data_IF_374655726527
#
_entry.id   IF_374655726527
#
_cell.length_a   1.000
_cell.length_b   1.000
_cell.length_c   1.000
_cell.angle_alpha   90.00
_cell.angle_beta   90.00
_cell.angle_gamma   90.00
#
_symmetry.space_group_name_H-M   'P 1'
#
loop_
_entity.id
_entity.type
_entity.pdbx_description
1 polymer ?
#
# COMPACT_ATOMS: atom_id res chain seq x y z
N UNK A 1 -27.98 -6.50 2.48
CA UNK A 1 -28.13 -6.70 3.58
C UNK A 1 -30.02 -6.41 3.10
N UNK A 2 -29.96 -5.19 3.52
CA UNK A 2 -31.74 -4.64 3.27
C UNK A 2 -32.28 -5.60 2.54
N UNK A 3 -31.74 -5.46 1.37
CA UNK A 3 -32.76 -6.42 0.59
C UNK A 3 -33.05 -8.01 1.05
N UNK A 4 -32.02 -8.27 1.67
CA UNK A 4 -31.70 -9.92 2.43
C UNK A 4 -33.18 -10.00 3.51
N UNK A 5 -32.88 -8.59 4.18
CA UNK A 5 -34.02 -8.39 5.48
C UNK A 5 -35.56 -8.32 4.47
N UNK A 6 -35.58 -7.69 3.05
CA UNK A 6 -37.29 -7.71 2.81
C UNK A 6 -37.52 -9.05 1.76
N UNK A 7 -36.70 -9.49 1.55
CA UNK A 7 -36.51 -10.67 0.04
C UNK A 7 -36.34 -12.00 0.38
N UNK A 8 -36.24 -12.55 1.39
CA UNK A 8 -35.61 -13.63 1.69
C UNK A 8 -36.39 -14.22 3.10
N UNK A 9 -37.46 -15.33 3.55
CA UNK A 9 -37.61 -16.16 4.54
C UNK A 9 -35.72 -17.06 5.55
N UNK A 10 -35.96 -16.13 6.15
CA UNK A 10 -34.30 -16.95 6.76
C UNK A 10 -34.33 -16.36 7.87
N UNK A 11 -33.83 -17.55 8.58
CA UNK A 11 -33.28 -17.15 10.18
C UNK A 11 -33.25 -15.88 10.61
N UNK A 12 -31.99 -15.51 9.60
CA UNK A 12 -31.82 -13.79 9.97
C UNK A 12 -32.46 -12.81 9.84
N UNK A 13 -33.82 -13.17 8.95
CA UNK A 13 -34.63 -12.12 8.28
C UNK A 13 -35.61 -12.05 9.10
N UNK A 14 -36.21 -12.93 10.07
CA UNK A 14 -36.58 -13.60 11.34
C UNK A 14 -36.77 -12.73 12.17
N UNK A 15 -35.70 -12.94 12.38
CA UNK A 15 -34.70 -12.45 13.48
C UNK A 15 -34.53 -10.80 14.23
N UNK A 16 -34.22 -10.68 12.71
CA UNK A 16 -34.13 -8.83 12.41
C UNK A 16 -35.60 -8.38 12.35
N UNK A 17 -36.69 -8.73 11.73
CA UNK A 17 -37.91 -8.62 11.98
C UNK A 17 -38.88 -8.13 13.43
N UNK A 18 -38.02 -9.24 14.13
CA UNK A 18 -38.86 -9.21 15.40
C UNK A 18 -38.04 -8.32 16.75
N UNK A 19 -36.83 -8.05 16.35
CA UNK A 19 -36.22 -7.76 16.85
C UNK A 19 -35.94 -5.95 16.88
N UNK A 20 -36.20 -5.70 16.08
CA UNK A 20 -35.79 -4.30 14.99
C UNK A 20 -37.01 -3.88 14.65
N UNK A 21 -37.81 -4.39 13.96
CA UNK A 21 -39.08 -3.86 13.15
C UNK A 21 -40.36 -4.20 13.94
N UNK A 22 -39.96 -2.94 14.65
CA UNK A 22 -41.76 -2.40 15.91
C UNK A 22 -42.97 -2.88 15.78
N UNK A 23 -42.34 -1.33 14.50
CA UNK A 23 -43.86 -0.56 14.52
C UNK A 23 -44.26 -0.33 13.30
N UNK A 24 -43.31 -1.82 12.34
CA UNK A 24 -44.06 -1.58 10.73
C UNK A 24 -43.26 -0.47 10.26
N UNK A 25 -42.32 0.84 11.21
CA UNK A 25 -41.34 1.53 10.70
C UNK A 25 -39.64 1.23 10.58
N UNK A 26 -39.00 1.51 9.42
CA UNK A 26 -37.49 0.75 9.53
C UNK A 26 -36.75 2.04 10.01
N UNK A 27 -36.91 2.48 11.32
CA UNK A 27 -36.45 3.44 12.28
C UNK A 27 -35.96 2.89 13.31
N UNK A 28 -34.52 3.39 13.87
CA UNK A 28 -33.08 2.78 14.01
C UNK A 28 -32.94 4.11 15.29
N UNK A 29 -32.88 3.54 16.44
CA UNK A 29 -32.26 4.17 17.97
C UNK A 29 -31.14 4.56 17.93
N UNK A 30 -30.07 5.11 18.48
CA UNK A 30 -28.95 4.84 19.34
C UNK A 30 -28.81 3.57 20.10
N UNK A 31 -29.50 2.94 20.64
CA UNK A 31 -28.64 1.64 21.28
C UNK A 31 -28.47 0.29 19.93
N UNK A 32 -29.69 0.65 18.90
CA UNK A 32 -29.93 -0.46 17.99
C UNK A 32 -28.00 -1.02 17.45
N UNK A 33 -28.25 -2.12 16.75
CA UNK A 33 -26.87 -2.76 16.10
C UNK A 33 -26.56 -1.54 14.31
N UNK A 34 -25.27 -1.57 14.62
CA UNK A 34 -24.49 -0.95 13.15
C UNK A 34 -25.72 -1.84 11.95
N UNK A 35 -25.93 -3.28 12.13
CA UNK A 35 -26.70 -3.46 10.65
C UNK A 35 -27.71 -2.98 10.73
N UNK A 36 -28.68 -2.87 11.60
CA UNK A 36 -29.87 -2.35 11.32
C UNK A 36 -29.49 -1.34 11.02
N UNK A 37 -28.81 -0.12 11.46
CA UNK A 37 -29.16 1.32 10.94
C UNK A 37 -28.57 1.20 9.99
N UNK A 38 -28.09 0.68 8.94
CA UNK A 38 -27.22 0.41 7.51
C UNK A 38 -28.49 -0.09 6.69
N UNK A 39 -29.38 -0.77 7.43
CA UNK A 39 -30.49 -1.10 6.75
C UNK A 39 -31.93 -0.19 6.56
N UNK A 40 -31.52 0.53 7.56
CA UNK A 40 -33.20 2.07 7.76
C UNK A 40 -32.35 3.11 6.88
N UNK A 41 -31.26 2.86 7.03
CA UNK A 41 -30.20 3.61 6.13
C UNK A 41 -30.19 3.57 4.22
N UNK A 42 -30.61 2.55 3.86
CA UNK A 42 -30.41 2.00 2.56
C UNK A 42 -32.10 1.89 2.19
N UNK A 43 -33.35 1.59 3.21
CA UNK A 43 -35.03 1.83 2.93
C UNK A 43 -34.91 3.28 2.73
N UNK A 44 -34.60 4.46 2.95
CA UNK A 44 -34.70 5.37 2.52
C UNK A 44 -34.28 5.76 1.01
N UNK A 45 -33.87 4.97 0.78
CA UNK A 45 -32.77 5.04 -0.56
C UNK A 45 -34.02 4.18 -1.56
N UNK A 46 -34.05 2.56 -1.19
CA UNK A 46 -34.55 1.74 -1.65
C UNK A 46 -35.62 1.10 -1.93
N UNK A 47 -36.41 1.90 -1.27
CA UNK A 47 -38.27 1.80 -0.92
C UNK A 47 -38.40 2.30 -2.19
N UNK A 48 -37.79 3.25 -2.91
CA UNK A 48 -38.49 4.19 -4.01
C UNK A 48 -38.06 3.05 -5.64
N UNK A 49 -37.01 2.33 -5.05
CA UNK A 49 -36.44 1.19 -6.51
C UNK A 49 -37.03 -0.15 -6.28
N UNK A 50 -38.18 -0.44 -5.85
CA UNK A 50 -38.82 -2.12 -5.23
C UNK A 50 -40.19 -1.68 -5.43
N UNK A 51 -40.80 -2.83 -6.30
CA UNK A 51 -42.36 -3.23 -6.48
C UNK A 51 -42.93 -4.30 -5.37
N UNK A 52 -44.36 -4.45 -4.66
CA UNK A 52 -44.53 -5.37 -3.98
C UNK A 52 -46.12 -5.66 -5.07
N UNK A 53 -45.66 -6.78 -5.46
CA UNK A 53 -46.59 -7.36 -5.75
C UNK A 53 -47.41 -9.03 -5.11
N UNK A 54 -48.11 -9.15 -4.84
CA UNK A 54 -48.92 -10.00 -3.82
C UNK A 54 -47.87 -10.38 -3.09
N UNK A 55 -47.20 -9.50 -1.59
CA UNK A 55 -46.19 -10.01 -0.99
C UNK A 55 -44.44 -10.47 -1.52
N UNK A 56 -44.91 -10.35 -2.43
CA UNK A 56 -42.98 -10.50 -2.80
C UNK A 56 -42.91 -8.97 -3.59
N UNK A 57 -41.44 -9.10 -2.53
CA UNK A 57 -40.79 -7.62 -3.17
C UNK A 57 -39.62 -7.56 -4.33
N UNK A 58 -39.97 -7.15 -5.37
CA UNK A 58 -39.33 -7.18 -6.73
C UNK A 58 -38.53 -6.03 -7.18
N UNK A 59 -37.23 -5.59 -7.89
CA UNK A 59 -36.56 -4.80 -8.30
C UNK A 59 -37.11 -3.85 -9.45
N UNK A 60 -37.67 -2.82 -9.82
CA UNK A 60 -38.34 -2.25 -10.86
C UNK A 60 -37.38 -2.00 -12.07
N UNK A 61 -36.44 -2.33 -12.06
CA UNK A 61 -35.48 -1.77 -13.46
C UNK A 61 -34.55 -3.63 -13.55
N UNK A 62 -35.44 -4.52 -13.10
CA UNK A 62 -34.80 -5.46 -13.42
C UNK A 62 -35.27 -6.54 -14.12
N UNK A 63 -35.27 -7.46 -15.28
CA UNK A 63 -36.07 -8.05 -16.32
C UNK A 63 -36.76 -9.43 -15.55
N UNK A 64 -35.86 -9.68 -14.55
CA UNK A 64 -36.55 -10.88 -13.16
C UNK A 64 -37.11 -10.37 -12.39
N UNK A 65 -37.34 -9.02 -11.86
CA UNK A 65 -37.28 -8.70 -10.73
C UNK A 65 -36.21 -9.26 -9.65
N UNK A 66 -34.80 -9.83 -10.29
CA UNK A 66 -34.11 -9.90 -9.02
C UNK A 66 -33.17 -8.74 -9.01
N UNK A 67 -32.47 -8.71 -7.59
CA UNK A 67 -31.78 -7.43 -6.76
C UNK A 67 -30.36 -8.02 -6.99
N UNK A 68 -29.73 -6.88 -8.04
CA UNK A 68 -27.72 -7.31 -8.05
C UNK A 68 -27.82 -5.72 -7.20
N UNK A 69 -26.96 -6.21 -6.71
CA UNK A 69 -25.67 -4.69 -6.20
C UNK A 69 -25.14 -3.66 -7.53
N UNK A 70 -25.25 -4.39 -8.43
CA UNK A 70 -24.77 -3.83 -9.59
C UNK A 70 -25.86 -2.97 -10.37
N UNK A 71 -26.95 -3.64 -10.40
CA UNK A 71 -28.50 -3.09 -10.42
C UNK A 71 -28.80 -1.60 -9.87
N UNK A 72 -28.78 -2.14 -8.46
CA UNK A 72 -29.01 -1.32 -7.50
C UNK A 72 -28.00 0.29 -7.34
N UNK A 73 -26.42 0.25 -7.56
CA UNK A 73 -25.50 1.32 -7.91
C UNK A 73 -25.76 1.77 -8.76
N UNK A 74 -26.09 1.20 -10.21
CA UNK A 74 -26.67 1.77 -11.38
C UNK A 74 -27.84 2.81 -11.17
N UNK A 75 -28.43 2.77 -10.35
CA UNK A 75 -30.06 3.74 -10.24
C UNK A 75 -29.91 4.74 -9.06
N UNK A 76 -29.10 3.99 -7.91
CA UNK A 76 -28.47 5.01 -6.99
C UNK A 76 -27.89 6.67 -7.06
N UNK A 77 -26.42 5.78 -8.19
CA UNK A 77 -25.37 6.77 -8.38
C UNK A 77 -25.89 7.67 -9.18
N UNK A 78 -25.44 9.13 -9.17
CA UNK A 78 -25.62 9.94 -10.12
C UNK A 78 -24.71 9.85 -11.39
N UNK A 79 -25.16 9.68 -12.23
CA UNK A 79 -24.60 9.31 -13.68
C UNK A 79 -24.02 10.60 -14.14
N UNK A 80 -22.44 10.66 -13.96
CA UNK A 80 -21.86 11.73 -14.57
C UNK A 80 -21.26 11.34 -16.08
N UNK A 81 -20.85 12.24 -16.79
CA UNK A 81 -19.90 11.84 -18.00
C UNK A 81 -18.80 10.97 -17.51
N UNK A 82 -18.12 9.87 -18.42
CA UNK A 82 -17.00 9.40 -18.35
C UNK A 82 -16.06 10.55 -18.93
N UNK A 83 -15.56 10.87 -18.03
CA UNK A 83 -14.48 11.80 -18.58
C UNK A 83 -12.97 11.32 -18.90
N UNK A 84 -12.10 12.04 -20.18
CA UNK A 84 -11.18 11.10 -21.10
C UNK A 84 -9.96 11.03 -19.79
N UNK A 85 -10.20 11.75 -18.54
CA UNK A 85 -8.72 11.72 -17.63
C UNK A 85 -9.61 10.25 -16.81
N UNK A 86 -10.24 9.78 -16.84
CA UNK A 86 -10.83 9.00 -15.84
C UNK A 86 -10.46 7.68 -16.69
N UNK A 87 -11.01 7.63 -17.90
CA UNK A 87 -10.69 6.57 -18.77
C UNK A 87 -9.37 6.44 -19.25
N UNK A 88 -8.22 7.33 -18.91
CA UNK A 88 -6.73 7.33 -19.25
C UNK A 88 -6.24 6.19 -17.79
N UNK A 89 -6.40 6.61 -16.93
CA UNK A 89 -5.83 6.08 -15.20
C UNK A 89 -6.10 4.58 -14.91
N UNK A 90 -7.30 4.44 -15.52
CA UNK A 90 -8.06 2.69 -15.03
C UNK A 90 -8.09 2.22 -15.44
N UNK A 91 -6.92 1.86 -16.72
CA UNK A 91 -6.48 0.50 -17.35
C UNK A 91 -5.59 -0.29 -16.55
N UNK A 92 -6.37 -1.52 -16.93
CA UNK A 92 -5.93 -2.80 -15.63
C UNK A 92 -4.38 -2.99 -15.63
N UNK A 93 -3.79 -2.57 -17.37
CA UNK A 93 -2.01 -2.84 -16.72
C UNK A 93 -1.62 -1.83 -16.44
N UNK A 94 -2.14 -0.73 -15.84
CA UNK A 94 -1.70 0.09 -14.49
C UNK A 94 -1.89 -0.12 -13.05
N UNK A 95 -1.06 -0.26 -12.29
CA UNK A 95 -0.59 -1.08 -10.79
C UNK A 95 -2.06 0.10 -10.38
N UNK A 96 -2.88 -0.63 -9.86
CA UNK A 96 -4.28 0.19 -8.90
C UNK A 96 -3.73 1.15 -8.17
N UNK A 97 -2.61 1.81 -7.46
CA UNK A 97 -2.07 2.19 -6.62
C UNK A 97 -1.48 3.78 -7.07
N UNK A 98 -0.99 3.56 -8.41
CA UNK A 98 -0.83 4.78 -9.31
C UNK A 98 -1.93 5.40 -9.75
N UNK A 99 -3.37 4.60 -10.33
CA UNK A 99 -4.49 4.89 -10.91
C UNK A 99 -5.32 5.71 -9.42
N UNK A 100 -5.04 5.43 -8.43
CA UNK A 100 -6.02 5.88 -7.19
C UNK A 100 -4.80 7.58 -6.72
N UNK A 101 -3.75 7.70 -7.01
CA UNK A 101 -2.80 8.43 -6.56
C UNK A 101 -3.28 9.54 -7.63
N UNK A 102 -3.33 9.38 -8.84
CA UNK A 102 -3.11 10.16 -9.88
C UNK A 102 -4.85 10.80 -10.00
N UNK A 103 -5.51 9.87 -9.37
CA UNK A 103 -7.39 10.09 -9.49
C UNK A 103 -7.22 11.27 -8.01
N UNK A 104 -6.33 11.14 -7.55
CA UNK A 104 -6.46 12.36 -6.43
C UNK A 104 -5.80 13.62 -6.19
N UNK A 105 -4.60 13.29 -7.29
CA UNK A 105 -4.05 14.37 -7.77
C UNK A 105 -4.88 15.27 -9.04
N UNK A 106 -5.54 14.52 -9.47
CA UNK A 106 -6.47 15.12 -10.57
C UNK A 106 -7.65 15.76 -9.65
N UNK A 107 -7.70 15.63 -8.70
CA UNK A 107 -8.79 16.03 -7.46
C UNK A 107 -8.34 17.02 -6.63
N UNK A 108 -7.29 17.82 -6.33
CA UNK A 108 -6.95 17.77 -5.91
C UNK A 108 -6.94 17.16 -4.28
N UNK A 109 -7.13 16.44 -4.19
CA UNK A 109 -7.24 15.29 -2.49
C UNK A 109 -6.46 14.83 -2.23
N UNK A 110 -4.90 15.11 -2.81
CA UNK A 110 -3.77 15.02 -1.79
C UNK A 110 -3.44 16.06 -0.57
N UNK A 111 -2.53 15.73 0.58
CA UNK A 111 -2.28 16.47 1.10
C UNK A 111 -1.19 17.37 1.08
N UNK A 112 -1.40 18.52 0.39
CA UNK A 112 -0.39 19.34 0.21
C UNK A 112 -0.51 20.67 1.21
N UNK A 113 0.84 21.11 1.66
CA UNK A 113 0.87 22.44 2.75
C UNK A 113 0.11 23.08 2.14
N UNK A 114 -0.67 23.41 1.03
CA UNK A 114 -1.50 24.89 0.59
C UNK A 114 -2.66 24.63 0.63
N UNK A 115 -2.86 22.76 0.67
CA UNK A 115 -4.60 22.34 1.33
C UNK A 115 -4.41 22.07 2.83
N UNK A 116 -3.36 22.14 3.82
CA UNK A 116 -3.04 22.26 4.88
C UNK A 116 -2.90 23.59 5.43
N UNK A 117 -3.63 24.54 5.05
CA UNK A 117 -3.40 26.03 5.24
C UNK A 117 -1.92 26.80 5.92
N UNK A 118 -0.69 26.32 5.26
CA UNK A 118 0.79 26.23 5.21
C UNK A 118 1.42 26.60 4.40
N UNK A 119 1.45 27.10 3.23
CA UNK A 119 2.27 27.22 2.26
C UNK A 119 1.71 27.03 0.45
N UNK A 120 1.96 27.72 0.01
CA UNK A 120 1.58 27.89 -1.90
C UNK A 120 2.03 26.82 -2.52
N UNK A 121 2.18 25.47 -2.01
CA UNK A 121 2.57 24.75 -2.97
C UNK A 121 1.29 24.05 -3.77
N UNK A 122 0.78 24.54 -4.77
CA UNK A 122 -0.05 24.12 -5.58
C UNK A 122 0.41 22.57 -6.39
N UNK A 123 -0.65 21.52 -6.65
CA UNK A 123 -0.43 20.41 -7.66
C UNK A 123 0.06 20.82 -8.80
N UNK A 124 -0.09 21.94 -9.74
CA UNK A 124 0.75 22.01 -10.46
C UNK A 124 1.82 22.73 -10.70
N UNK A 125 2.25 23.68 -9.40
CA UNK A 125 3.74 23.58 -8.83
C UNK A 125 4.51 22.54 -8.52
N UNK A 126 4.20 22.05 -7.64
CA UNK A 126 5.36 20.30 -7.57
C UNK A 126 4.70 19.39 -8.63
N UNK A 127 3.69 19.42 -9.15
CA UNK A 127 3.89 17.94 -9.87
C UNK A 127 4.10 18.73 -11.81
N UNK A 128 4.28 19.19 -12.34
CA UNK A 128 4.39 19.96 -13.21
C UNK A 128 5.18 21.14 -13.50
N UNK A 129 5.29 22.15 -13.50
CA UNK A 129 5.60 23.64 -12.94
C UNK A 129 7.20 23.69 -12.62
N UNK A 130 7.07 23.07 -11.43
CA UNK A 130 8.35 22.87 -10.76
C UNK A 130 10.02 22.60 -11.79
N UNK A 131 10.59 23.12 -11.91
CA UNK A 131 12.12 23.31 -13.21
C UNK A 131 12.52 22.18 -12.91
N UNK A 132 13.21 20.87 -11.78
CA UNK A 132 13.30 19.72 -11.80
C UNK A 132 12.72 18.83 -12.59
N UNK A 133 11.40 18.95 -12.39
CA UNK A 133 10.07 18.34 -12.67
C UNK A 133 10.42 17.90 -14.29
N UNK A 134 9.85 19.63 -14.52
CA UNK A 134 10.13 19.85 -16.24
C UNK A 134 11.11 18.78 -16.65
N UNK A 135 12.13 18.92 -15.81
CA UNK A 135 13.31 17.99 -16.67
C UNK A 135 12.93 16.77 -16.97
N UNK A 136 12.16 15.94 -15.77
CA UNK A 136 11.84 14.50 -15.97
C UNK A 136 10.32 14.48 -16.93
N UNK A 137 9.85 15.55 -17.18
CA UNK A 137 8.51 15.60 -17.93
C UNK A 137 9.29 15.67 -20.12
N UNK A 138 10.60 16.56 -19.47
CA UNK A 138 10.98 16.39 -21.25
C UNK A 138 11.87 15.39 -20.78
N UNK A 139 12.49 14.84 -20.74
CA UNK A 139 13.17 13.38 -21.04
C UNK A 139 12.74 12.27 -21.24
N UNK A 140 11.53 11.92 -20.12
CA UNK A 140 10.77 10.75 -20.53
C UNK A 140 9.75 11.63 -22.07
N UNK A 141 9.19 12.64 -22.11
CA UNK A 141 8.94 13.40 -23.29
C UNK A 141 9.18 12.78 -24.29
N UNK A 142 10.78 13.05 -24.76
CA UNK A 142 11.52 13.04 -25.59
C UNK A 142 11.39 11.59 -26.77
N UNK A 143 11.00 11.04 -25.93
CA UNK A 143 11.31 9.19 -26.21
C UNK A 143 9.57 9.06 -27.07
N UNK A 144 8.49 9.68 -26.80
CA UNK A 144 7.47 9.27 -27.04
C UNK A 144 6.98 10.68 -27.63
N UNK A 145 6.97 11.86 -28.00
CA UNK A 145 6.66 13.33 -28.57
C UNK A 145 8.02 14.11 -28.57
N UNK A 146 7.87 14.26 -30.40
CA UNK A 146 8.50 15.11 -30.23
C UNK A 146 8.11 16.79 -29.86
N UNK A 147 8.79 17.22 -29.21
CA UNK A 147 8.63 18.52 -28.29
C UNK A 147 7.73 18.86 -27.42
N UNK A 148 7.99 18.43 -26.60
CA UNK A 148 6.37 18.46 -25.00
C UNK A 148 7.04 19.77 -24.66
N UNK A 149 6.11 20.70 -24.78
CA UNK A 149 6.01 22.04 -24.15
C UNK A 149 5.71 21.26 -22.38
N UNK A 150 5.73 22.19 -21.74
CA UNK A 150 6.03 21.95 -20.34
C UNK A 150 5.22 22.96 -19.72
N UNK A 151 4.39 23.82 -20.43
CA UNK A 151 4.03 24.92 -20.06
C UNK A 151 2.16 24.68 -20.05
N UNK A 152 1.70 25.46 -19.38
CA UNK A 152 0.52 25.51 -18.62
C UNK A 152 0.46 24.77 -17.76
N UNK A 153 -1.17 23.88 -17.35
CA UNK A 153 -1.32 22.85 -16.41
C UNK A 153 -1.03 21.86 -16.33
N UNK A 154 -0.91 20.91 -15.45
CA UNK A 154 -0.86 19.66 -15.47
C UNK A 154 -1.86 18.62 -16.41
N UNK A 155 -2.65 19.21 -15.89
CA UNK A 155 -4.17 18.71 -16.45
C UNK A 155 -4.00 18.87 -18.09
N UNK A 156 -3.39 19.88 -18.69
CA UNK A 156 -3.73 20.25 -20.16
C UNK A 156 -2.04 19.47 -20.63
N UNK A 157 -1.05 19.29 -20.02
CA UNK A 157 0.26 18.00 -19.92
C UNK A 157 -0.35 16.72 -20.52
N UNK A 158 -0.96 16.29 -19.03
CA UNK A 158 -1.33 14.75 -19.39
C UNK A 158 -2.57 14.62 -20.57
N UNK A 159 -3.40 15.67 -21.20
CA UNK A 159 -4.36 15.72 -22.39
C UNK A 159 -3.35 15.27 -23.60
N UNK A 160 -2.49 16.17 -23.37
CA UNK A 160 -1.79 15.97 -24.57
C UNK A 160 -1.18 14.66 -24.45
N UNK A 161 -0.38 13.98 -23.85
CA UNK A 161 0.27 12.88 -23.73
C UNK A 161 -1.02 11.50 -23.62
N UNK A 162 -1.87 12.15 -23.43
CA UNK A 162 -2.86 10.98 -24.03
C UNK A 162 -3.82 10.97 -25.02
N UNK A 163 -3.86 11.90 -25.78
CA UNK A 163 -4.28 12.25 -26.67
C UNK A 163 -3.69 12.10 -27.84
N UNK A 164 -1.87 11.92 -28.12
CA UNK A 164 -0.85 12.07 -29.28
C UNK A 164 -0.91 10.63 -30.19
N UNK A 165 -1.19 9.35 -29.71
CA UNK A 165 -1.28 8.03 -30.38
C UNK A 165 -2.72 7.32 -29.78
N UNK A 166 -3.11 6.60 -31.31
CA UNK A 166 -4.33 5.49 -30.69
C UNK A 166 -3.71 4.69 -29.38
N UNK A 167 -5.37 4.91 -28.48
CA UNK A 167 -5.35 4.23 -27.27
C UNK A 167 -5.04 2.64 -27.66
N UNK A 168 -5.38 2.17 -28.40
CA UNK A 168 -4.99 1.18 -29.05
C UNK A 168 -3.58 0.53 -29.28
N UNK A 169 -2.86 1.26 -29.97
CA UNK A 169 -1.48 0.99 -29.78
C UNK A 169 -0.55 0.78 -28.55
N UNK A 170 0.70 0.43 -29.31
CA UNK A 170 1.60 0.43 -28.35
C UNK A 170 2.53 1.87 -27.40
N UNK A 171 2.78 3.06 -28.50
CA UNK A 171 2.46 3.74 -27.66
C UNK A 171 1.17 4.50 -26.85
N UNK A 172 0.39 4.47 -27.78
CA UNK A 172 -0.88 4.92 -26.41
C UNK A 172 -1.17 4.39 -25.64
N UNK A 173 -0.84 3.42 -24.95
CA UNK A 173 -0.59 2.08 -23.69
C UNK A 173 0.64 2.66 -23.13
N UNK A 174 1.97 3.33 -23.45
CA UNK A 174 2.36 4.16 -22.91
C UNK A 174 2.37 5.33 -22.45
N UNK A 175 1.85 6.34 -23.62
CA UNK A 175 1.46 7.57 -23.23
C UNK A 175 0.57 7.62 -22.21
N UNK A 176 0.25 6.47 -22.04
CA UNK A 176 -1.24 6.14 -20.49
C UNK A 176 -0.94 6.25 -19.70
N UNK A 177 0.80 5.14 -19.27
CA UNK A 177 1.10 4.57 -18.35
C UNK A 177 2.70 5.84 -17.70
N UNK A 178 3.45 5.96 -18.80
CA UNK A 178 4.18 7.33 -18.79
C UNK A 178 4.14 8.38 -17.60
N UNK A 179 2.94 9.18 -17.81
CA UNK A 179 2.56 10.41 -16.90
C UNK A 179 1.95 9.71 -15.41
N UNK A 180 1.40 8.50 -15.64
CA UNK A 180 0.65 8.19 -13.98
C UNK A 180 2.35 7.65 -13.49
N UNK A 181 3.35 7.25 -14.47
CA UNK A 181 4.65 6.76 -13.61
C UNK A 181 5.20 7.39 -13.02
N UNK A 182 5.45 8.74 -13.82
CA UNK A 182 5.78 9.88 -13.41
C UNK A 182 5.52 10.52 -12.03
N UNK A 183 4.23 11.20 -11.95
CA UNK A 183 3.06 11.64 -11.12
C UNK A 183 3.37 10.68 -9.56
N UNK A 184 3.57 9.53 -9.71
CA UNK A 184 3.82 8.45 -8.81
C UNK A 184 5.00 8.71 -8.04
N UNK A 185 6.29 8.96 -8.54
CA UNK A 185 7.54 8.83 -8.26
C UNK A 185 8.04 10.36 -8.02
N UNK A 186 7.36 11.20 -8.51
CA UNK A 186 7.08 12.49 -8.24
C UNK A 186 6.95 12.49 -6.34
N UNK A 187 5.18 12.42 -6.39
CA UNK A 187 4.53 12.39 -5.03
C UNK A 187 5.49 11.94 -3.92
N UNK A 188 6.27 10.30 -4.11
CA UNK A 188 7.03 9.69 -3.52
C UNK A 188 8.03 10.75 -3.04
N UNK A 189 8.81 11.43 -4.22
CA UNK A 189 9.72 11.89 -3.46
C UNK A 189 9.55 13.02 -2.81
N UNK A 190 8.14 13.30 -3.46
CA UNK A 190 7.63 14.83 -1.89
C UNK A 190 7.58 14.40 -1.25
N UNK A 191 7.36 13.10 -0.67
CA UNK A 191 7.02 12.56 0.66
C UNK A 191 8.23 11.93 1.29
N UNK A 192 9.24 11.77 0.22
CA UNK A 192 10.40 11.52 1.19
C UNK A 192 11.10 12.78 1.80
N UNK A 193 10.79 13.88 1.03
CA UNK A 193 11.50 15.32 1.65
C UNK A 193 10.60 16.02 2.83
N UNK A 194 9.20 16.16 2.57
CA UNK A 194 8.03 16.62 3.56
C UNK A 194 8.43 15.39 4.75
N UNK A 195 8.57 14.12 4.77
CA UNK A 195 8.29 13.45 6.03
C UNK A 195 9.41 12.23 5.92
N UNK A 196 10.40 12.44 5.28
CA UNK A 196 11.41 11.26 5.55
C UNK A 196 12.90 11.86 5.77
N UNK A 197 13.06 13.60 5.74
CA UNK A 197 13.80 14.38 6.02
C UNK A 197 15.13 13.33 5.36
N UNK A 198 15.24 13.05 3.88
CA UNK A 198 15.75 12.84 2.63
C UNK A 198 15.76 13.85 1.60
N UNK A 199 17.03 14.14 1.19
CA UNK A 199 17.51 15.04 0.10
C UNK A 199 17.27 14.72 -1.23
N UNK A 200 16.68 15.26 -1.95
CA UNK A 200 16.09 15.01 -3.14
C UNK A 200 17.42 14.71 -4.47
N UNK A 201 17.53 13.36 -4.93
CA UNK A 201 18.07 12.66 -5.94
C UNK A 201 17.31 12.45 -7.15
N UNK A 202 17.45 14.04 -8.20
CA UNK A 202 16.97 13.72 -9.55
C UNK A 202 17.35 12.78 -10.47
N UNK A 203 18.44 12.32 -10.50
CA UNK A 203 18.88 10.63 -11.32
C UNK A 203 18.47 9.90 -10.73
N UNK A 204 18.33 9.60 -9.33
CA UNK A 204 17.87 8.31 -8.70
C UNK A 204 16.17 8.43 -9.21
N UNK A 205 15.68 9.43 -8.72
CA UNK A 205 13.80 9.80 -9.73
C UNK A 205 13.50 9.07 -11.05
N UNK A 206 14.73 9.50 -11.93
CA UNK A 206 14.65 9.05 -13.20
C UNK A 206 15.04 7.94 -13.79
N UNK A 207 16.27 7.54 -12.41
CA UNK A 207 16.32 5.49 -12.85
C UNK A 207 15.17 4.95 -12.34
N UNK A 208 14.22 5.12 -11.11
CA UNK A 208 13.21 4.83 -11.11
C UNK A 208 12.01 4.62 -11.79
N UNK A 209 11.43 5.57 -12.53
CA UNK A 209 10.77 5.71 -13.35
C UNK A 209 10.58 5.08 -14.49
N UNK A 210 12.20 4.76 -15.15
CA UNK A 210 12.99 4.18 -16.16
C UNK A 210 13.07 2.61 -16.04
N UNK A 211 13.50 2.00 -14.72
CA UNK A 211 13.32 0.57 -14.03
C UNK A 211 12.00 0.28 -14.36
N UNK A 212 10.57 1.22 -13.42
CA UNK A 212 9.39 0.95 -13.84
C UNK A 212 8.71 0.69 -15.05
N UNK A 213 8.94 1.25 -15.71
CA UNK A 213 8.45 1.53 -16.67
C UNK A 213 8.84 0.21 -17.64
N UNK A 214 10.18 0.04 -17.82
CA UNK A 214 10.95 -1.35 -18.52
C UNK A 214 10.43 -3.02 -17.35
N UNK A 215 10.53 -3.14 -16.38
CA UNK A 215 9.72 -3.89 -15.82
C UNK A 215 8.16 -4.26 -15.70
N UNK A 216 7.66 -3.33 -16.28
CA UNK A 216 5.81 -3.13 -16.41
C UNK A 216 5.96 -3.12 -18.32
N UNK A 217 6.73 -3.29 -18.79
CA UNK A 217 6.51 -3.45 -20.47
C UNK A 217 6.83 -5.26 -20.61
N UNK A 218 8.57 -5.70 -19.65
CA UNK A 218 8.18 -7.16 -19.84
C UNK A 218 7.15 -7.86 -18.86
N UNK A 219 6.97 -7.15 -18.36
CA UNK A 219 5.65 -8.05 -17.45
C UNK A 219 4.58 -8.71 -18.14
N UNK A 220 4.28 -7.32 -19.14
CA UNK A 220 3.09 -7.10 -19.65
C UNK A 220 2.88 -7.29 -21.62
N UNK A 221 4.38 -8.18 -21.51
CA UNK A 221 4.53 -8.77 -23.33
C UNK A 221 4.13 -10.16 -23.63
N UNK A 222 3.06 -10.54 -23.42
CA UNK A 222 2.10 -11.75 -24.15
C UNK A 222 2.88 -12.26 -25.33
N UNK A 223 3.35 -11.60 -26.13
CA UNK A 223 4.26 -12.00 -27.18
C UNK A 223 5.75 -10.83 -27.42
N UNK A 224 6.54 -11.98 -27.63
CA UNK A 224 8.00 -10.75 -27.54
C UNK A 224 8.05 -9.32 -28.14
N UNK A 225 7.54 -8.78 -27.16
CA UNK A 225 8.26 -7.42 -27.57
C UNK A 225 9.62 -6.76 -27.69
N UNK A 226 9.96 -7.38 -28.70
CA UNK A 226 11.57 -7.24 -29.13
C UNK A 226 12.50 -5.89 -28.94
N UNK A 227 11.67 -5.02 -28.91
CA UNK A 227 12.30 -3.67 -28.64
C UNK A 227 11.94 -3.30 -27.14
N UNK A 228 12.71 -3.24 -25.75
CA UNK A 228 12.55 -2.32 -24.89
C UNK A 228 12.32 -0.79 -25.77
N UNK A 229 11.72 -0.02 -24.98
CA UNK A 229 12.00 1.22 -25.55
C UNK A 229 13.40 1.25 -25.09
N UNK A 230 14.09 1.66 -26.89
CA UNK A 230 15.48 1.08 -26.67
C UNK A 230 16.59 1.88 -26.48
N UNK A 231 15.93 3.30 -25.59
CA UNK A 231 16.68 4.10 -25.32
C UNK A 231 16.55 4.64 -23.26
N UNK A 232 15.74 4.08 -23.24
CA UNK A 232 14.93 4.15 -21.82
C UNK A 232 16.83 3.22 -20.93
N UNK A 233 17.05 1.96 -21.53
CA UNK A 233 18.15 1.47 -21.13
C UNK A 233 19.58 2.77 -20.53
N UNK A 234 19.29 3.63 -21.76
CA UNK A 234 20.51 4.92 -21.50
C UNK A 234 20.35 5.44 -20.21
N UNK A 235 19.26 5.46 -19.66
CA UNK A 235 19.18 5.98 -18.36
C UNK A 235 19.45 5.15 -17.30
N UNK A 236 19.64 3.61 -17.20
CA UNK A 236 19.68 2.80 -16.58
C UNK A 236 21.33 2.59 -16.17
N UNK A 237 21.97 2.08 -14.84
CA UNK A 237 23.26 2.48 -14.36
C UNK A 237 23.69 1.35 -15.18
N UNK A 238 25.17 1.29 -15.19
CA UNK A 238 25.86 0.60 -16.20
C UNK A 238 25.91 -0.85 -15.38
N UNK A 239 25.69 -2.03 -16.41
CA UNK A 239 25.32 -3.37 -15.09
C UNK A 239 23.76 -3.53 -14.90
N UNK A 240 22.93 -2.49 -15.00
CA UNK A 240 21.61 -2.94 -15.32
C UNK A 240 21.13 -4.19 -16.01
N UNK A 241 21.74 -5.32 -15.67
CA UNK A 241 21.05 -6.80 -16.29
C UNK A 241 19.38 -6.78 -16.55
N UNK A 242 18.94 -6.48 -17.78
CA UNK A 242 17.84 -6.51 -18.80
C UNK A 242 17.76 -8.21 -18.64
N UNK A 243 18.70 -9.05 -19.05
CA UNK A 243 18.05 -10.38 -19.36
C UNK A 243 18.23 -11.15 -17.88
N UNK A 244 18.45 -10.67 -16.80
CA UNK A 244 18.17 -11.18 -15.39
C UNK A 244 17.35 -11.06 -14.67
N UNK A 245 16.20 -9.63 -14.92
CA UNK A 245 15.41 -9.32 -14.35
C UNK A 245 13.97 -10.76 -14.48
N UNK A 246 14.17 -11.86 -13.77
CA UNK A 246 13.19 -13.06 -13.50
C UNK A 246 12.48 -12.29 -12.16
N UNK A 247 11.19 -12.56 -12.26
CA UNK A 247 10.19 -11.84 -10.72
C UNK A 247 10.56 -13.51 -9.89
N UNK A 248 11.07 -13.21 -9.00
CA UNK A 248 11.32 -14.48 -7.84
C UNK A 248 9.74 -14.26 -6.79
N UNK A 249 9.49 -15.24 -6.56
CA UNK A 249 8.41 -14.99 -5.27
C UNK A 249 9.04 -15.14 -4.16
N UNK A 250 8.84 -14.06 -3.03
CA UNK A 250 9.28 -14.47 -1.45
C UNK A 250 7.84 -14.86 -0.98
N UNK A 251 8.30 -15.68 0.05
CA UNK A 251 7.43 -16.21 1.41
C UNK A 251 7.78 -15.59 2.09
N UNK A 252 6.80 -15.26 3.16
CA UNK A 252 7.26 -15.49 4.56
C UNK A 252 6.83 -17.03 5.18
N UNK A 253 8.00 -17.13 6.29
CA UNK A 253 7.74 -18.18 6.28
C UNK A 253 7.49 -19.03 7.74
N UNK A 254 6.55 -19.74 7.97
CA UNK A 254 5.79 -20.03 9.49
C UNK A 254 7.26 -20.60 10.26
N UNK A 255 7.50 -20.30 11.40
CA UNK A 255 8.58 -20.89 12.30
C UNK A 255 8.10 -22.28 12.53
N UNK A 256 9.52 -22.91 12.86
CA UNK A 256 9.57 -24.44 13.36
C UNK A 256 8.54 -24.47 14.38
N UNK A 257 7.74 -26.10 14.49
CA UNK A 257 7.14 -25.94 15.45
C UNK A 257 7.46 -26.05 16.72
N UNK A 258 6.84 -25.53 18.00
CA UNK A 258 6.90 -24.89 19.32
C UNK A 258 8.24 -23.86 18.95
N UNK A 259 8.12 -23.32 18.26
CA UNK A 259 8.81 -21.86 17.93
C UNK A 259 7.89 -20.54 17.46
N UNK A 260 8.30 -19.53 18.26
CA UNK A 260 7.90 -18.45 17.93
C UNK A 260 8.35 -17.67 16.94
N UNK A 261 8.10 -17.21 15.84
CA UNK A 261 9.02 -15.88 14.56
C UNK A 261 8.47 -15.10 15.40
N UNK A 262 9.49 -14.28 15.54
CA UNK A 262 9.91 -12.67 15.56
C UNK A 262 10.55 -12.18 14.57
N UNK A 263 9.91 -10.93 13.80
CA UNK A 263 10.25 -10.60 12.82
C UNK A 263 10.36 -8.75 13.27
N UNK A 264 11.59 -8.77 13.38
CA UNK A 264 12.43 -7.05 13.57
C UNK A 264 12.45 -6.28 12.46
N UNK A 265 12.34 -4.66 12.86
CA UNK A 265 12.73 -3.59 12.14
C UNK A 265 13.27 -2.50 12.27
N UNK A 266 13.90 -1.96 11.99
CA UNK A 266 14.20 -0.33 12.12
C UNK A 266 13.91 0.63 11.28
N UNK A 267 13.33 1.95 11.59
CA UNK A 267 13.36 3.05 11.15
C UNK A 267 14.45 4.21 11.41
N UNK A 268 15.44 4.65 10.65
CA UNK A 268 15.98 5.77 11.09
C UNK A 268 15.93 7.01 10.15
N UNK A 269 15.91 8.10 10.54
CA UNK A 269 16.20 9.53 9.77
C UNK A 269 17.14 10.06 10.26
N UNK A 270 17.83 11.38 9.95
CA UNK A 270 18.51 12.68 10.65
C UNK A 270 17.74 13.15 11.92
N UNK A 271 16.65 12.88 12.09
CA UNK A 271 15.51 13.80 12.92
C UNK A 271 14.66 12.40 14.11
N UNK A 272 15.03 11.25 13.88
CA UNK A 272 14.27 10.10 14.61
C UNK A 272 14.37 8.94 14.22
N UNK A 273 14.44 8.27 15.26
CA UNK A 273 14.92 6.40 14.88
C UNK A 273 13.67 6.30 16.08
N UNK A 274 13.15 4.33 15.25
CA UNK A 274 12.53 4.11 15.89
C UNK A 274 12.29 2.30 15.25
N UNK A 275 11.64 1.47 16.02
CA UNK A 275 11.87 -0.03 15.96
C UNK A 275 10.29 -0.53 16.21
N UNK A 276 10.30 -1.54 15.39
CA UNK A 276 9.08 -2.58 15.04
C UNK A 276 9.44 -3.80 15.36
N UNK A 277 8.68 -4.60 16.22
CA UNK A 277 8.64 -5.89 16.18
C UNK A 277 7.01 -6.76 16.32
N UNK A 278 7.05 -7.92 15.60
CA UNK A 278 5.77 -8.73 15.56
C UNK A 278 6.37 -10.35 15.80
N UNK A 279 5.43 -11.08 16.70
CA UNK A 279 5.53 -12.00 16.88
C UNK A 279 4.67 -13.11 17.01
N UNK A 280 4.90 -14.21 15.44
CA UNK A 280 3.50 -15.13 15.51
C UNK A 280 4.13 -16.19 15.91
N UNK A 281 3.20 -16.89 16.03
CA UNK A 281 3.31 -18.60 16.34
C UNK A 281 3.58 -19.60 14.80
N UNK A 282 3.73 -21.26 15.00
CA UNK A 282 4.03 -21.66 14.62
C UNK A 282 2.70 -22.08 13.45
N UNK A 283 1.28 -21.53 13.70
CA UNK A 283 0.62 -21.98 12.75
C UNK A 283 0.61 -20.37 12.04
N UNK A 284 1.61 -19.45 11.98
CA UNK A 284 1.64 -17.81 11.52
C UNK A 284 0.29 -17.06 11.98
N UNK A 285 -0.32 -17.68 13.01
CA UNK A 285 -1.25 -16.88 13.92
C UNK A 285 -0.51 -15.38 14.62
N UNK A 286 -1.15 -14.63 14.54
CA UNK A 286 -0.19 -13.06 15.51
C UNK A 286 -0.88 -13.89 17.00
N UNK A 287 0.64 -13.21 17.58
CA UNK A 287 1.17 -13.46 18.95
C UNK A 287 1.01 -12.13 19.85
N UNK A 288 1.99 -11.26 19.30
CA UNK A 288 1.92 -9.65 19.74
C UNK A 288 3.39 -9.57 18.76
N UNK A 289 3.08 -7.62 19.17
CA UNK A 289 3.37 -6.25 18.34
C UNK A 289 3.89 -5.51 19.16
N UNK A 290 5.04 -4.72 18.73
CA UNK A 290 5.26 -3.89 19.28
C UNK A 290 5.96 -2.73 18.42
N UNK A 291 5.13 -1.60 18.71
CA UNK A 291 6.25 -0.43 18.24
C UNK A 291 7.22 0.71 19.16
N UNK A 292 8.18 0.85 18.88
CA UNK A 292 8.63 2.13 19.68
C UNK A 292 9.70 3.09 19.31
N UNK A 293 10.06 3.84 20.19
CA UNK A 293 11.09 5.35 19.24
C UNK A 293 12.66 4.52 20.17
N UNK A 294 13.60 4.97 18.86
CA UNK A 294 14.82 4.58 19.48
C UNK A 294 15.64 5.73 19.25
N UNK A 295 16.81 6.12 20.28
CA UNK A 295 17.78 6.37 20.05
C UNK A 295 18.91 5.67 19.44
N UNK A 296 18.83 6.20 17.80
CA UNK A 296 20.50 5.81 17.34
C UNK A 296 20.67 7.06 16.35
N UNK A 297 22.44 6.88 16.03
CA UNK A 297 23.28 7.56 15.51
C UNK A 297 23.25 7.54 13.56
N UNK A 298 23.18 6.04 13.28
CA UNK A 298 22.80 5.36 12.03
C UNK A 298 21.90 4.47 12.25
N UNK A 299 21.55 3.76 10.61
CA UNK A 299 21.02 2.89 10.13
C UNK A 299 21.25 1.48 10.88
N UNK A 300 22.83 1.03 10.96
CA UNK A 300 22.79 -0.17 11.51
C UNK A 300 22.78 -0.01 13.20
N UNK A 301 22.44 1.17 13.91
CA UNK A 301 22.74 1.28 15.17
C UNK A 301 21.09 1.06 15.39
N UNK A 302 19.72 1.44 14.61
CA UNK A 302 18.97 1.50 14.62
C UNK A 302 18.78 0.09 14.63
N UNK A 303 19.07 -0.60 13.80
CA UNK A 303 18.69 -2.13 13.51
C UNK A 303 19.53 -2.66 15.02
N UNK A 304 20.20 -2.50 15.12
CA UNK A 304 20.86 -3.33 16.65
C UNK A 304 19.85 -3.08 17.67
N UNK A 305 19.52 -1.65 18.04
CA UNK A 305 18.93 -1.24 19.09
C UNK A 305 17.21 -2.08 18.96
N UNK A 306 17.18 -2.35 17.66
CA UNK A 306 15.48 -2.54 17.73
C UNK A 306 15.67 -3.97 17.61
N UNK A 307 16.54 -5.06 17.82
CA UNK A 307 16.77 -6.59 17.79
C UNK A 307 16.79 -6.53 19.27
N UNK A 308 17.86 -5.45 20.51
CA UNK A 308 17.59 -5.41 21.40
C UNK A 308 16.35 -5.42 22.54
N UNK A 309 15.70 -3.88 21.98
CA UNK A 309 14.93 -3.79 22.72
C UNK A 309 13.82 -5.12 22.53
N UNK A 310 13.47 -5.67 21.02
CA UNK A 310 12.86 -6.35 21.10
C UNK A 310 12.63 -8.06 22.23
N UNK A 311 13.88 -8.12 22.17
CA UNK A 311 14.62 -9.57 22.67
C UNK A 311 14.00 -9.11 24.66
N UNK A 312 15.01 -8.05 24.79
CA UNK A 312 14.26 -7.93 26.11
C UNK A 312 12.76 -7.49 26.34
N UNK A 313 11.51 -7.27 25.47
CA UNK A 313 10.57 -6.81 25.67
C UNK A 313 9.63 -8.32 25.62
N UNK A 314 10.29 -9.61 24.78
CA UNK A 314 9.91 -10.63 24.61
C UNK A 314 10.06 -11.26 25.92
N UNK A 315 11.29 -11.38 26.08
CA UNK A 315 11.62 -11.73 27.71
C UNK A 315 10.86 -10.96 29.09
N UNK A 316 10.55 -10.34 29.11
CA UNK A 316 9.34 -9.62 30.07
C UNK A 316 8.16 -10.30 29.71
N UNK A 317 7.55 -10.57 28.36
CA UNK A 317 6.37 -11.21 28.10
C UNK A 317 6.41 -12.81 28.21
N UNK A 318 7.59 -13.30 28.93
CA UNK A 318 7.76 -14.64 29.06
C UNK A 318 7.66 -14.92 27.51
N UNK A 319 7.85 -14.56 26.43
CA UNK A 319 8.13 -15.18 25.44
C UNK A 319 9.65 -15.79 24.76
N UNK A 320 9.37 -17.24 25.02
CA UNK A 320 10.67 -17.60 24.71
C UNK A 320 10.67 -18.49 23.11
N UNK A 321 12.15 -19.32 23.01
CA UNK A 321 12.23 -20.02 21.73
C UNK A 321 12.06 -19.29 20.25
N UNK A 322 12.73 -18.46 20.39
CA UNK A 322 12.48 -17.32 19.14
C UNK A 322 13.29 -18.14 18.00
N UNK A 323 12.63 -17.56 16.61
CA UNK A 323 13.10 -17.62 15.42
C UNK A 323 12.89 -15.90 14.93
N UNK A 324 14.17 -15.29 15.17
CA UNK A 324 14.58 -14.25 15.17
C UNK A 324 14.68 -13.76 12.96
N UNK A 325 13.84 -12.97 12.80
CA UNK A 325 13.82 -12.69 11.32
C UNK A 325 14.26 -10.79 11.31
N UNK A 326 15.44 -10.20 10.20
CA UNK A 326 15.45 -8.96 9.98
C UNK A 326 15.61 -8.92 8.83
N UNK A 327 15.75 -8.38 7.68
CA UNK A 327 16.01 -7.58 6.55
C UNK A 327 17.47 -6.67 6.33
N UNK A 328 18.18 -6.12 7.39
CA UNK A 328 19.37 -5.95 7.80
C UNK A 328 20.39 -7.25 7.31
N UNK A 329 20.84 -7.42 6.30
CA UNK A 329 21.90 -8.13 5.94
C UNK A 329 23.43 -7.70 6.89
N UNK A 330 23.48 -5.97 6.80
CA UNK A 330 24.37 -5.39 8.04
C UNK A 330 24.34 -5.54 9.55
N UNK A 331 23.26 -5.89 10.08
CA UNK A 331 23.24 -6.39 11.38
C UNK A 331 23.30 -7.98 11.45
N UNK A 332 23.05 -8.76 10.47
CA UNK A 332 23.74 -10.00 10.18
C UNK A 332 25.38 -10.72 10.38
N UNK A 333 25.38 -9.77 9.67
CA UNK A 333 27.20 -9.45 9.12
C UNK A 333 27.82 -9.06 11.24
N UNK A 334 27.25 -8.34 11.65
CA UNK A 334 28.10 -7.20 12.82
C UNK A 334 27.84 -8.44 13.81
N UNK A 335 26.50 -9.50 13.79
CA UNK A 335 26.32 -10.54 14.69
C UNK A 335 27.25 -11.83 14.18
N UNK A 336 27.65 -11.96 13.45
CA UNK A 336 28.53 -12.85 13.28
C UNK A 336 29.94 -12.61 12.93
N UNK A 337 30.22 -11.23 13.55
CA UNK A 337 31.60 -11.16 13.03
C UNK A 337 32.48 -11.39 14.58
N UNK A 338 33.18 -12.34 14.50
CA UNK A 338 34.39 -13.39 15.59
C UNK A 338 35.24 -11.85 16.24
N UNK A 339 35.67 -11.31 15.41
CA UNK A 339 36.83 -10.04 16.01
C UNK A 339 35.16 -9.48 17.23
N UNK A 340 36.48 -8.91 18.59
CA UNK A 340 36.74 -8.44 19.45
C UNK A 340 35.89 -6.82 19.59
N UNK A 341 34.91 -7.72 18.86
CA UNK A 341 33.97 -5.88 18.52
C UNK A 341 33.87 -4.88 20.08
N UNK A 342 34.37 -4.06 20.01
CA UNK A 342 33.95 -3.25 21.68
C UNK A 342 32.77 -2.59 21.37
N UNK A 343 31.91 -3.09 20.65
CA UNK A 343 30.18 -2.54 20.53
C UNK A 343 29.97 -3.07 21.55
N UNK A 344 29.39 -2.63 22.82
CA UNK A 344 28.99 -3.35 24.10
C UNK A 344 27.02 -4.19 23.36
N UNK A 345 26.79 -2.84 22.34
CA UNK A 345 25.40 -3.48 22.16
C UNK A 345 25.25 -5.11 21.62
N UNK A 346 26.62 -4.75 20.77
CA UNK A 346 26.42 -6.46 19.97
C UNK A 346 26.48 -7.62 21.05
N UNK A 347 27.43 -7.29 22.50
CA UNK A 347 27.62 -8.00 23.26
C UNK A 347 25.69 -8.42 24.12
N UNK A 348 25.16 -7.77 24.53
CA UNK A 348 24.39 -7.31 24.84
C UNK A 348 23.32 -8.52 23.92
N UNK A 349 23.10 -8.47 22.79
CA UNK A 349 22.73 -9.17 22.23
C UNK A 349 22.60 -10.44 21.75
N UNK A 350 24.02 -10.61 21.70
CA UNK A 350 24.34 -12.16 21.92
C UNK A 350 24.20 -12.93 23.36
N UNK A 351 24.02 -12.28 24.27
CA UNK A 351 23.71 -12.78 25.36
C UNK A 351 21.92 -13.06 25.78
N UNK A 352 21.53 -12.16 24.74
CA UNK A 352 19.97 -12.11 24.73
C UNK A 352 19.08 -13.38 23.97
N UNK A 353 20.42 -13.67 22.86
CA UNK A 353 19.91 -14.54 21.46
C UNK A 353 19.91 -15.85 22.22
N UNK A 354 20.61 -15.95 23.57
CA UNK A 354 20.77 -17.38 23.60
C UNK A 354 20.24 -18.75 22.58
N UNK A 355 19.34 -19.12 23.28
CA UNK A 355 18.66 -20.19 22.46
C UNK A 355 18.19 -19.98 21.09
N UNK A 356 18.20 -18.67 20.91
CA UNK A 356 17.45 -18.44 19.82
C UNK A 356 18.20 -18.16 18.64
N UNK A 357 17.95 -18.10 17.05
CA UNK A 357 18.54 -17.77 16.11
C UNK A 357 18.06 -16.47 14.99
N UNK A 358 19.32 -16.25 14.21
CA UNK A 358 18.60 -14.64 13.90
C UNK A 358 19.11 -15.18 12.14
N UNK A 359 17.82 -14.95 11.41
CA UNK A 359 17.83 -15.03 9.96
C UNK A 359 18.09 -13.55 9.03
N UNK A 360 18.24 -13.66 7.91
CA UNK A 360 17.90 -12.66 6.82
C UNK A 360 16.48 -13.25 6.11
N UNK A 361 15.72 -12.23 6.24
CA UNK A 361 14.61 -12.20 4.92
C UNK A 361 14.85 -11.17 4.26
N UNK A 362 14.37 -11.43 3.20
CA UNK A 362 13.84 -10.06 2.41
C UNK A 362 12.97 -8.98 2.82
N UNK A 363 13.24 -8.13 2.49
CA UNK A 363 12.40 -6.47 2.70
C UNK A 363 10.25 -7.38 2.27
N UNK A 364 10.46 -7.43 1.47
CA UNK A 364 8.95 -7.72 1.21
C UNK A 364 8.48 -9.24 1.61
N UNK A 365 9.49 -10.04 2.54
CA UNK A 365 8.75 -10.86 3.71
C UNK A 365 8.56 -9.74 5.01
N UNK A 366 9.44 -8.92 5.08
CA UNK A 366 9.43 -8.16 6.81
C UNK A 366 8.66 -7.21 6.87
N UNK A 367 7.69 -6.82 5.65
CA UNK A 367 6.51 -5.88 5.82
C UNK A 367 5.86 -5.45 7.43
N UNK A 368 5.74 -6.53 8.12
CA UNK A 368 4.94 -6.36 8.89
C UNK A 368 5.74 -5.83 10.01
N UNK A 369 6.54 -5.86 10.11
CA UNK A 369 7.79 -5.43 11.27
C UNK A 369 8.40 -3.72 10.67
N UNK A 370 8.49 -3.64 9.10
CA UNK A 370 8.66 -2.39 9.01
C UNK A 370 7.23 -1.43 8.80
N UNK A 371 6.28 -1.79 8.76
CA UNK A 371 4.67 -1.00 9.51
C UNK A 371 5.13 -0.67 10.82
N UNK A 372 5.26 -1.83 11.69
CA UNK A 372 5.41 -1.05 13.16
C UNK A 372 6.81 -0.35 13.34
N UNK A 373 7.63 -0.13 12.24
CA UNK A 373 8.99 0.61 12.83
C UNK A 373 8.56 1.70 12.07
N UNK A 374 7.56 1.66 11.54
CA UNK A 374 7.11 3.11 10.87
C UNK A 374 6.29 4.02 11.84
N UNK A 375 5.35 3.09 12.28
CA UNK A 375 4.15 3.31 13.14
C UNK A 375 4.10 4.68 14.36
N UNK A 376 5.28 4.00 15.40
CA UNK A 376 6.14 5.10 16.05
C UNK A 376 6.69 6.24 15.83
N UNK A 377 6.95 6.21 14.29
CA UNK A 377 7.30 7.71 13.74
C UNK A 377 6.09 8.51 13.93
N UNK A 378 4.76 7.99 13.62
CA UNK A 378 3.80 8.83 14.31
C UNK A 378 3.53 9.30 15.38
N UNK A 379 3.50 8.14 16.47
CA UNK A 379 2.66 8.36 17.96
C UNK A 379 4.00 8.81 18.65
N UNK A 380 5.40 8.86 18.54
CA UNK A 380 6.71 9.18 19.44
C UNK A 380 6.34 8.09 20.57
N UNK A 381 5.81 7.33 20.37
CA UNK A 381 5.82 6.73 21.94
C UNK A 381 5.87 4.88 21.67
N UNK A 382 5.93 4.16 22.21
CA UNK A 382 5.80 2.47 22.49
C UNK A 382 4.18 2.33 22.52
N UNK A 383 3.86 1.55 21.63
CA UNK A 383 2.47 0.63 20.98
C UNK A 383 2.51 -0.35 21.21
N UNK A 384 2.16 -0.95 22.28
CA UNK A 384 1.85 -2.78 22.42
C UNK A 384 0.67 -3.22 22.16
N UNK A 385 0.94 -4.47 21.09
CA UNK A 385 -0.48 -4.86 20.86
C UNK A 385 -0.55 -6.59 21.16
N UNK A 386 -1.85 -7.11 22.01
CA UNK A 386 -1.94 -8.32 22.50
C UNK A 386 -2.78 -8.87 21.78
N UNK A 387 -3.73 -8.86 21.14
CA UNK A 387 -4.55 -8.95 20.13
C UNK A 387 -4.94 -9.04 18.48
N UNK A 388 -4.72 -9.71 17.89
CA UNK A 388 -5.47 -9.70 16.77
C UNK A 388 -6.13 -8.46 16.40
N UNK A 389 -7.35 -8.43 17.18
CA UNK A 389 -8.13 -7.14 16.70
C UNK A 389 -7.68 -6.22 17.24
N UNK A 390 -7.05 -5.60 17.93
CA UNK A 390 -6.31 -4.25 18.07
C UNK A 390 -5.49 -3.81 17.57
N UNK A 391 -4.90 -4.44 16.43
CA UNK A 391 -3.80 -3.88 15.05
C UNK A 391 -4.54 -3.37 14.24
N UNK A 392 -3.77 -2.27 13.60
CA UNK A 392 -4.17 -1.61 12.33
C UNK A 392 -4.40 -2.18 11.33
N UNK A 393 -5.48 -1.75 10.26
CA UNK A 393 -6.49 -3.15 9.21
C UNK A 393 -5.33 -3.39 8.53
N UNK A 394 -4.19 -2.13 8.25
CA UNK A 394 -3.00 -2.69 7.14
C UNK A 394 -2.31 -4.14 7.28
N UNK A 395 -2.15 -3.68 8.67
CA UNK A 395 -1.48 -4.85 9.38
C UNK A 395 -1.38 -5.76 9.36
N UNK A 396 -3.31 -6.46 10.13
CA UNK A 396 -4.08 -7.26 9.98
C UNK A 396 -4.38 -8.26 8.51
N UNK A 397 -3.95 -6.81 7.76
CA UNK A 397 -3.88 -7.53 6.15
C UNK A 397 -2.67 -8.19 5.50
N UNK A 398 -1.38 -7.71 6.36
CA UNK A 398 -0.18 -8.38 6.52
C UNK A 398 0.24 -9.63 7.11
N UNK A 399 -0.54 -9.80 7.88
CA UNK A 399 -0.06 -10.81 8.59
C UNK A 399 -1.10 -12.31 8.65
N UNK A 400 -2.71 -11.80 7.93
CA UNK A 400 -3.53 -12.73 7.22
C UNK A 400 -2.97 -13.00 5.97
N UNK A 401 -2.14 -11.79 5.13
CA UNK A 401 -1.59 -12.47 3.59
C UNK A 401 -0.25 -13.78 3.61
N UNK A 402 0.57 -13.10 4.74
CA UNK A 402 1.38 -14.02 5.36
C UNK A 402 1.46 -15.36 5.83
N UNK A 403 0.05 -14.96 6.83
CA UNK A 403 0.11 -17.07 7.26
C UNK A 403 -0.87 -18.01 6.09
N UNK A 404 -1.47 -17.28 5.18
CA UNK A 404 -2.22 -18.13 4.18
C UNK A 404 -0.86 -18.23 3.25
N UNK A 405 -0.10 -17.70 3.24
CA UNK A 405 1.35 -18.23 2.56
C UNK A 405 1.39 -17.42 0.77
N UNK A 406 0.37 -16.28 0.98
CA UNK A 406 0.65 -15.02 -0.29
C UNK A 406 1.88 -14.88 -0.69
N UNK A 407 2.65 -14.94 -1.74
CA UNK A 407 3.92 -14.44 -2.45
C UNK A 407 3.91 -13.28 -2.28
N UNK A 408 5.01 -12.60 -2.20
CA UNK A 408 4.96 -10.96 -2.80
C UNK A 408 6.07 -10.89 -3.77
N UNK A 409 6.45 -10.48 -4.90
CA UNK A 409 7.35 -10.51 -5.92
C UNK A 409 8.31 -9.53 -5.90
N UNK A 410 9.15 -10.09 -6.35
CA UNK A 410 10.41 -9.12 -6.11
C UNK A 410 11.38 -9.47 -7.10
N UNK A 411 11.68 -8.11 -7.91
CA UNK A 411 12.49 -8.48 -9.29
C UNK A 411 14.08 -8.00 -8.90
N UNK A 412 14.96 -8.93 -8.78
CA UNK A 412 16.30 -8.86 -8.62
C UNK A 412 17.04 -8.33 -9.37
#
# INVERSE_FOLDING_TARGET
>A
MWWLYLSKDSLWSAYMHSKYHRQGEMIYKSPDSCSWKRICHASSIGAELIEIENGTVRWKNSHMGNFTLAAAYSEVRQRRGASLSRQMIWDNSIPLKFSILVWKILRNAIPLPSQLQKLEASVNHVFYLYNPVQQIWKVFGSYVLPDISTKGTLSQGLMTWWLSFSQNSFAGRICRLVPVVILFYIWQAYCDITWGDTAIFFPAIKHQIATFILKWGIANSTKKFARPFPQLSDILPDGFDLQNLKPMLVYWKKPATGFLKLNIDASFTSSFSSGGAIIRDEFGSFVAAISFPLEATNALAAEMCALKVSLEWCHSQQLFNLQVETDSMALISALNCSSSTTNKTIEDIRLLINSSSVHHNFREGNKAAHYLALLSRLSRRSICFFSFKSLPQLLKGIVLSDCMGMPYIRFK
#
